data_IF_168090670378
#
_entry.id   IF_168090670378
#
_cell.length_a   1.000
_cell.length_b   1.000
_cell.length_c   1.000
_cell.angle_alpha   90.00
_cell.angle_beta   90.00
_cell.angle_gamma   90.00
#
_symmetry.space_group_name_H-M   'P 1'
#
loop_
_entity.id
_entity.type
_entity.pdbx_description
1 polymer ?
#
# COMPACT_ATOMS: atom_id res chain seq x y z
N UNK A 1 -10.55 -8.56 -7.22
CA UNK A 1 -10.55 -7.62 -6.59
C UNK A 1 -9.93 -6.12 -7.18
N UNK A 2 -9.67 -5.94 -8.02
CA UNK A 2 -9.67 -4.86 -8.74
C UNK A 2 -9.99 -5.05 -10.40
N UNK A 3 -10.34 -3.86 -11.30
CA UNK A 3 -10.87 -4.30 -13.02
C UNK A 3 -12.20 -4.51 -12.80
N UNK A 4 -12.50 -5.67 -14.10
CA UNK A 4 -14.00 -5.88 -14.42
C UNK A 4 -13.91 -7.65 -14.16
N UNK A 5 -14.99 -8.08 -13.73
CA UNK A 5 -15.26 -9.25 -14.07
C UNK A 5 -15.49 -10.14 -15.40
N UNK A 6 -14.14 -10.45 -15.90
CA UNK A 6 -14.85 -10.82 -17.10
C UNK A 6 -15.95 -12.09 -17.32
N UNK A 7 -16.33 -12.92 -16.52
CA UNK A 7 -17.42 -13.74 -16.05
C UNK A 7 -18.67 -12.98 -16.14
N UNK A 8 -19.04 -11.55 -15.76
CA UNK A 8 -20.30 -10.92 -15.85
C UNK A 8 -20.09 -10.39 -17.55
N UNK A 9 -21.63 -10.00 -17.72
CA UNK A 9 -21.99 -10.22 -19.25
C UNK A 9 -21.13 -8.55 -19.57
N UNK A 10 -20.70 -8.04 -20.63
CA UNK A 10 -20.31 -6.72 -20.69
C UNK A 10 -21.29 -5.73 -19.92
N UNK A 11 -22.43 -5.54 -20.17
CA UNK A 11 -23.26 -4.75 -20.21
C UNK A 11 -23.31 -4.20 -18.43
N UNK A 12 -23.71 -5.51 -17.85
CA UNK A 12 -23.68 -5.48 -16.21
C UNK A 12 -22.26 -5.37 -15.94
N UNK A 13 -20.91 -5.35 -16.36
CA UNK A 13 -19.75 -5.11 -15.51
C UNK A 13 -19.66 -4.12 -14.84
N UNK A 14 -19.19 -4.29 -13.56
CA UNK A 14 -18.63 -3.04 -12.49
C UNK A 14 -17.27 -2.92 -12.68
N UNK A 15 -16.36 -1.49 -13.01
CA UNK A 15 -15.06 -1.57 -12.89
C UNK A 15 -14.67 -0.91 -11.48
N UNK A 16 -13.38 -1.64 -10.95
CA UNK A 16 -13.24 -1.88 -9.49
C UNK A 16 -11.55 -1.30 -9.27
N UNK A 17 -11.04 -0.51 -10.95
CA UNK A 17 -9.54 -0.39 -10.69
C UNK A 17 -9.02 0.86 -10.21
N UNK A 18 -9.95 1.27 -9.12
CA UNK A 18 -9.87 2.54 -8.49
C UNK A 18 -9.01 1.89 -7.11
N UNK A 19 -9.74 0.87 -6.75
CA UNK A 19 -9.11 -0.34 -5.70
C UNK A 19 -7.58 -0.25 -5.89
N UNK A 20 -6.98 -0.32 -7.00
CA UNK A 20 -5.30 -0.28 -7.02
C UNK A 20 -4.68 0.52 -6.58
N UNK A 21 -5.09 1.96 -6.37
CA UNK A 21 -4.94 3.35 -5.67
C UNK A 21 -5.26 3.05 -3.85
N UNK A 22 -6.01 2.27 -4.11
CA UNK A 22 -5.93 1.68 -2.45
C UNK A 22 -5.13 1.26 -2.08
N UNK A 23 -5.11 0.30 -2.51
CA UNK A 23 -3.49 -0.82 -2.61
C UNK A 23 -2.33 0.33 -1.96
N UNK A 24 -1.82 1.02 -3.32
CA UNK A 24 -0.32 1.60 -3.23
C UNK A 24 -0.65 2.50 -2.19
N UNK A 25 -1.64 3.61 -1.90
CA UNK A 25 -1.47 4.46 -0.85
C UNK A 25 -1.30 3.62 0.29
N UNK A 26 -2.01 2.40 0.83
CA UNK A 26 -1.90 1.60 1.86
C UNK A 26 -0.50 0.97 2.03
N UNK A 27 0.60 0.81 0.64
CA UNK A 27 1.62 0.77 1.00
C UNK A 27 2.55 1.44 1.25
N UNK A 28 2.29 2.71 0.65
CA UNK A 28 3.04 3.53 1.05
C UNK A 28 2.91 4.36 3.04
N UNK A 29 1.91 4.29 2.93
CA UNK A 29 1.36 5.09 4.66
C UNK A 29 2.16 3.92 5.38
N UNK A 30 2.22 2.83 4.96
CA UNK A 30 2.96 1.83 5.87
C UNK A 30 4.39 1.56 5.42
N UNK A 31 4.93 1.68 4.56
CA UNK A 31 6.97 2.15 4.32
C UNK A 31 6.91 3.47 5.89
N UNK A 32 6.47 4.31 5.20
CA UNK A 32 6.23 5.34 6.76
C UNK A 32 6.52 5.54 7.59
N UNK A 33 5.30 4.44 8.77
CA UNK A 33 5.55 3.74 9.54
C UNK A 33 6.59 2.59 10.08
N UNK A 34 6.43 1.60 8.98
CA UNK A 34 6.95 0.10 9.59
C UNK A 34 8.81 0.45 9.11
N UNK A 35 9.56 -0.52 9.46
CA UNK A 35 10.86 -0.87 9.45
C UNK A 35 11.12 -1.54 8.40
N UNK A 36 10.27 -1.62 7.31
CA UNK A 36 10.08 -2.29 6.01
C UNK A 36 10.16 -1.47 5.30
N UNK A 37 11.09 -1.72 4.19
CA UNK A 37 11.23 -0.26 3.09
C UNK A 37 10.69 -1.73 1.67
N UNK A 38 9.66 -0.83 1.17
CA UNK A 38 9.56 -1.74 -0.30
C UNK A 38 10.24 -1.78 -1.83
N UNK A 39 10.74 -2.48 -1.98
CA UNK A 39 11.70 -2.35 -3.21
C UNK A 39 11.34 -2.28 -4.36
N UNK A 40 10.19 -2.95 -4.79
CA UNK A 40 9.13 -3.61 -5.78
C UNK A 40 7.58 -3.52 -5.35
N UNK A 41 6.41 -3.11 -5.76
CA UNK A 41 5.43 -3.76 -6.49
C UNK A 41 4.93 -3.98 -6.97
N UNK A 42 3.73 -4.88 -7.45
CA UNK A 42 2.64 -4.58 -8.85
C UNK A 42 1.49 -5.14 -8.47
N UNK A 43 0.52 -4.54 -8.61
CA UNK A 43 -1.08 -4.70 -8.66
C UNK A 43 -1.59 -5.31 -9.71
N UNK A 44 -2.50 -6.12 -9.46
CA UNK A 44 -2.85 -6.78 -10.41
C UNK A 44 -4.75 -6.63 -10.38
N UNK A 45 -5.24 -7.28 -10.90
CA UNK A 45 -6.96 -7.53 -11.44
C UNK A 45 -7.26 -8.09 -10.23
N UNK A 46 -6.43 -9.47 -9.60
CA UNK A 46 -6.91 -10.64 -8.66
C UNK A 46 -5.67 -10.88 -7.30
N UNK A 47 -4.68 -10.09 -7.41
CA UNK A 47 -3.80 -9.94 -6.51
C UNK A 47 -2.71 -9.16 -7.10
N UNK A 48 -1.81 -9.06 -5.77
CA UNK A 48 -0.71 -8.08 -5.69
C UNK A 48 0.62 -8.84 -5.63
N UNK A 49 1.79 -8.52 -5.57
CA UNK A 49 2.66 -8.87 -5.58
C UNK A 49 3.96 -7.50 -4.68
N UNK A 50 4.58 -7.96 -3.31
CA UNK A 50 5.56 -7.48 -3.38
C UNK A 50 7.23 -7.77 -3.16
N UNK A 51 8.39 -6.96 -3.21
CA UNK A 51 9.45 -6.93 -2.72
C UNK A 51 9.87 -6.49 -1.29
N UNK A 52 9.96 -7.35 -0.08
CA UNK A 52 10.12 -6.16 0.66
C UNK A 52 11.89 -6.61 1.09
N UNK A 53 12.25 -5.41 2.01
CA UNK A 53 13.32 -5.78 2.49
C UNK A 53 12.98 -4.87 4.17
N UNK A 54 13.29 -6.03 5.53
CA UNK A 54 13.22 -5.98 6.42
C UNK A 54 14.90 -5.30 7.11
N UNK A 55 14.43 -4.13 7.52
CA UNK A 55 15.57 -3.85 8.49
C UNK A 55 15.41 -3.65 10.22
N UNK A 56 15.63 -4.76 10.86
CA UNK A 56 15.75 -5.31 11.96
C UNK A 56 16.60 -4.01 12.94
N UNK A 57 17.81 -3.70 12.07
CA UNK A 57 19.01 -3.01 13.05
C UNK A 57 18.18 -1.59 13.28
N UNK A 58 17.32 -0.83 12.13
CA UNK A 58 16.61 0.48 12.35
C UNK A 58 15.44 0.39 13.07
N UNK A 59 14.88 -0.84 13.46
CA UNK A 59 14.00 -1.06 14.03
C UNK A 59 14.20 -0.73 15.65
N UNK A 60 15.67 -1.28 16.01
CA UNK A 60 16.32 -1.80 17.20
C UNK A 60 16.80 -0.41 18.14
N UNK A 61 17.53 0.51 16.65
CA UNK A 61 18.04 1.48 16.91
C UNK A 61 16.94 3.19 17.69
N UNK A 62 15.54 2.44 17.31
CA UNK A 62 14.60 3.64 17.87
C UNK A 62 14.41 3.15 19.16
N UNK A 63 14.22 4.16 19.55
CA UNK A 63 13.85 4.67 20.89
C UNK A 63 12.64 4.29 21.26
N UNK A 64 12.42 4.10 22.29
CA UNK A 64 10.68 3.24 22.95
C UNK A 64 9.65 4.58 22.31
N UNK A 65 10.00 5.81 22.85
CA UNK A 65 9.12 7.02 21.89
C UNK A 65 8.95 6.98 20.47
N UNK A 66 9.99 6.70 20.27
CA UNK A 66 10.02 7.04 18.77
C UNK A 66 9.21 5.60 17.88
N UNK A 67 9.44 4.50 18.55
CA UNK A 67 8.70 2.86 18.27
C UNK A 67 7.02 3.36 18.51
N UNK A 68 6.82 3.95 19.57
CA UNK A 68 5.13 4.31 19.87
C UNK A 68 4.90 5.36 18.82
N UNK A 69 5.58 6.62 18.58
CA UNK A 69 5.12 7.17 17.31
C UNK A 69 4.74 6.57 16.36
N UNK A 70 5.92 5.76 15.51
CA UNK A 70 5.85 5.31 14.46
C UNK A 70 4.56 4.04 14.20
N UNK A 71 4.19 3.41 15.65
CA UNK A 71 2.97 2.48 15.71
C UNK A 71 1.65 3.68 15.42
N UNK A 72 1.64 4.63 16.14
CA UNK A 72 0.47 5.45 15.71
C UNK A 72 0.46 6.11 14.58
N UNK A 73 1.43 6.06 14.05
CA UNK A 73 0.76 7.08 12.61
C UNK A 73 -0.23 5.73 11.45
N UNK A 74 -0.69 4.47 12.04
CA UNK A 74 -1.01 3.74 11.31
C UNK A 74 -2.16 2.71 12.42
N UNK A 75 -1.84 2.95 13.63
CA UNK A 75 -2.63 2.00 14.95
C UNK A 75 -3.54 3.30 15.70
N UNK A 76 -4.25 2.94 16.17
CA UNK A 76 -4.71 4.08 16.81
C UNK A 76 -3.88 3.80 18.82
N UNK A 77 -3.63 4.34 19.46
CA UNK A 77 -2.61 4.52 20.37
C UNK A 77 -4.05 4.56 22.02
N UNK A 78 -3.41 3.61 23.25
CA UNK A 78 -3.95 3.52 23.99
C UNK A 78 -3.81 4.67 25.13
N UNK A 79 -4.52 5.11 25.51
CA UNK A 79 -4.88 6.49 26.74
C UNK A 79 -3.30 6.58 27.17
N UNK A 80 -2.53 5.81 28.03
CA UNK A 80 -1.42 5.38 28.41
C UNK A 80 -0.22 6.21 27.22
N UNK A 81 -0.25 5.80 26.35
CA UNK A 81 0.59 5.86 25.36
C UNK A 81 0.36 7.51 25.23
N UNK A 82 -0.42 7.94 24.86
CA UNK A 82 -0.85 9.37 24.03
C UNK A 82 0.05 10.04 25.24
N UNK A 83 -0.81 9.18 26.58
CA UNK A 83 -0.18 10.62 27.86
C UNK A 83 1.74 10.49 27.76
N UNK A 84 2.22 8.94 27.68
CA UNK A 84 3.88 8.95 27.46
C UNK A 84 4.35 9.81 26.27
N UNK A 85 3.55 9.82 25.06
CA UNK A 85 3.99 10.49 23.95
C UNK A 85 4.04 12.21 24.11
N UNK A 86 3.35 12.21 25.20
CA UNK A 86 3.11 14.03 25.78
C UNK A 86 3.97 14.40 26.33
N UNK A 87 4.77 15.78 26.44
CA UNK A 87 6.13 15.97 27.25
C UNK A 87 5.61 16.22 28.46
N UNK A 88 4.54 17.29 28.45
CA UNK A 88 4.26 17.80 29.90
C UNK A 88 2.83 16.66 30.73
N UNK A 89 2.33 15.82 29.66
CA UNK A 89 1.68 14.81 30.45
C UNK A 89 2.60 13.47 30.94
N UNK A 90 3.41 12.97 30.41
CA UNK A 90 4.56 12.33 30.97
C UNK A 90 5.22 12.42 32.14
N UNK A 91 5.30 13.21 32.85
CA UNK A 91 6.09 13.92 33.78
C UNK A 91 4.91 13.65 35.22
N UNK A 92 3.46 13.33 34.79
CA UNK A 92 2.53 13.12 35.66
C UNK A 92 1.98 11.24 35.64
N UNK A 93 3.02 10.20 35.06
CA UNK A 93 3.30 8.57 35.46
C UNK A 93 4.11 8.30 35.98
N UNK A 94 3.52 7.77 36.81
CA UNK A 94 3.97 6.92 37.45
C UNK A 94 5.22 5.78 36.99
N UNK A 95 6.37 5.63 37.57
CA UNK A 95 7.21 4.12 37.39
C UNK A 95 6.60 3.53 36.83
N UNK A 96 5.83 2.71 37.47
CA UNK A 96 4.93 1.48 36.65
C UNK A 96 4.15 1.91 35.51
N UNK A 97 3.49 2.75 35.75
CA UNK A 97 2.77 3.33 34.03
C UNK A 97 4.01 3.38 32.92
N UNK A 98 5.33 4.13 33.31
CA UNK A 98 6.22 4.58 31.91
C UNK A 98 6.62 2.78 31.78
N UNK A 99 7.20 1.65 32.78
CA UNK A 99 7.50 0.69 32.71
C UNK A 99 6.21 -0.04 31.73
N UNK A 100 5.26 -0.19 32.02
CA UNK A 100 4.03 -0.79 31.01
C UNK A 100 4.42 -0.74 29.79
N UNK A 101 4.02 1.24 29.44
CA UNK A 101 4.19 1.65 28.37
C UNK A 101 5.82 1.28 27.46
N UNK A 102 6.89 1.37 28.00
CA UNK A 102 8.04 0.62 27.64
C UNK A 102 7.83 -0.88 27.25
N UNK A 103 7.38 -1.36 27.89
CA UNK A 103 7.00 -3.04 27.69
C UNK A 103 5.99 -2.72 26.69
N UNK A 104 5.14 -1.87 26.14
CA UNK A 104 4.05 -2.44 25.03
C UNK A 104 5.23 -1.53 24.26
N UNK A 105 6.05 -0.82 24.21
CA UNK A 105 7.02 -0.54 23.18
C UNK A 105 8.18 -1.64 22.62
N UNK A 106 8.35 -1.99 23.39
CA UNK A 106 9.24 -3.56 22.84
C UNK A 106 7.99 -4.09 21.98
N UNK A 107 6.92 -4.68 22.47
CA UNK A 107 6.00 -5.46 21.66
C UNK A 107 5.99 -4.69 20.14
N UNK A 108 5.42 -3.96 20.37
CA UNK A 108 4.85 -2.71 18.75
C UNK A 108 6.43 -3.06 17.96
N UNK A 109 7.51 -3.02 18.68
CA UNK A 109 8.75 -3.02 17.77
C UNK A 109 9.04 -4.00 16.85
N UNK A 110 8.71 -5.25 17.74
CA UNK A 110 8.40 -6.62 16.50
C UNK A 110 7.37 -6.62 15.95
N UNK A 111 6.30 -5.78 16.28
CA UNK A 111 5.82 -5.62 14.94
C UNK A 111 5.97 -5.13 13.85
N UNK A 112 6.54 -3.97 14.07
CA UNK A 112 7.13 -2.61 13.42
C UNK A 112 8.31 -3.19 11.84
N UNK A 113 8.51 -4.69 12.60
CA UNK A 113 9.88 -4.62 11.20
C UNK A 113 8.72 -6.46 10.79
N UNK A 114 8.10 -6.68 11.09
CA UNK A 114 6.94 -8.12 11.11
C UNK A 114 6.36 -8.03 9.73
N UNK A 115 6.64 -8.59 8.41
CA UNK A 115 6.21 -9.18 7.02
C UNK A 115 4.77 -9.61 7.31
N UNK A 116 4.63 -10.72 8.43
CA UNK A 116 3.15 -10.87 8.92
C UNK A 116 2.29 -9.75 9.34
N UNK A 117 2.75 -8.72 9.88
CA UNK A 117 1.52 -7.47 10.43
C UNK A 117 1.78 -6.74 9.68
N UNK A 118 2.82 -6.03 8.43
CA UNK A 118 2.65 -5.70 7.04
C UNK A 118 1.82 -6.36 6.21
N UNK A 119 1.86 -7.24 6.29
CA UNK A 119 0.78 -8.07 5.21
C UNK A 119 -0.54 -7.79 5.99
N UNK A 120 -0.71 -8.18 6.98
CA UNK A 120 -2.40 -7.70 7.93
C UNK A 120 -2.58 -6.31 7.87
N UNK A 121 -1.75 -5.58 7.61
CA UNK A 121 -2.02 -4.18 7.46
C UNK A 121 -2.53 -3.53 6.53
N UNK A 122 -1.76 -4.31 5.55
CA UNK A 122 -2.00 -3.95 3.49
C UNK A 122 -3.93 -4.38 4.11
N UNK A 123 -3.40 -5.62 4.68
CA UNK A 123 -5.41 -6.73 3.96
C UNK A 123 -6.86 -6.40 4.60
N UNK A 124 -6.91 -6.35 6.01
CA UNK A 124 -7.42 -6.08 6.67
C UNK A 124 -8.39 -4.70 6.93
N UNK A 125 -7.57 -3.57 6.34
CA UNK A 125 -8.34 -2.52 5.95
C UNK A 125 -9.31 -2.73 4.41
N UNK A 126 -8.10 -2.98 3.45
CA UNK A 126 -8.99 -3.00 2.28
C UNK A 126 -10.08 -3.91 1.80
N UNK A 127 -9.80 -5.65 2.69
CA UNK A 127 -10.65 -6.18 2.59
C UNK A 127 -11.93 -5.46 3.27
N UNK A 128 -12.03 -4.32 4.19
CA UNK A 128 -13.17 -4.55 5.00
C UNK A 128 -13.58 -3.28 4.48
N UNK A 129 -13.27 -2.20 3.39
CA UNK A 129 -13.33 -1.13 2.17
C UNK A 129 -13.92 -1.91 1.23
N UNK A 130 -13.68 -2.88 0.64
CA UNK A 130 -14.20 -3.44 -0.74
C UNK A 130 -15.18 -4.03 -0.30
N UNK A 131 -15.83 -5.06 1.14
CA UNK A 131 -16.82 -5.50 1.55
C UNK A 131 -17.90 -4.74 1.55
N UNK A 132 -17.13 -3.52 2.20
CA UNK A 132 -18.20 -1.93 2.28
C UNK A 132 -18.86 -1.58 1.62
N UNK A 133 -18.13 -1.32 0.46
CA UNK A 133 -18.65 -1.09 -1.07
C UNK A 133 -19.19 -2.08 -1.86
N UNK A 134 -19.13 -3.04 -1.77
CA UNK A 134 -19.84 -4.39 -2.47
C UNK A 134 -20.78 -5.10 -1.55
N UNK A 135 -21.09 -4.52 -0.08
CA UNK A 135 -22.21 -4.18 0.42
C UNK A 135 -22.35 -6.09 1.13
N UNK A 136 -21.23 -6.69 1.14
CA UNK A 136 -21.24 -7.82 1.35
C UNK A 136 -20.50 -8.06 2.59
N UNK A 137 -20.55 -9.22 2.90
CA UNK A 137 -19.83 -9.99 4.18
C UNK A 137 -18.88 -11.35 4.03
N UNK A 138 -18.20 -11.42 4.45
CA UNK A 138 -17.33 -12.66 4.61
C UNK A 138 -15.57 -12.35 4.12
N UNK A 139 -15.24 -13.23 3.34
CA UNK A 139 -13.59 -13.55 2.92
C UNK A 139 -13.16 -12.56 1.37
N UNK A 140 -12.75 -11.70 2.20
CA UNK A 140 -12.09 -11.02 0.37
C UNK A 140 -11.00 -11.54 -0.04
N UNK A 141 -9.76 -12.21 0.90
CA UNK A 141 -8.76 -12.63 0.57
C UNK A 141 -8.63 -14.13 0.17
N UNK A 142 -8.42 -15.19 -1.19
CA UNK A 142 -8.54 -16.49 -0.94
C UNK A 142 -7.51 -17.34 -0.01
N UNK A 143 -6.25 -16.33 0.54
CA UNK A 143 -5.16 -17.20 1.15
C UNK A 143 -4.32 -16.20 2.19
N UNK A 144 -4.00 -17.38 2.57
CA UNK A 144 -2.61 -16.64 3.73
C UNK A 144 -1.59 -16.29 2.17
N UNK A 145 -0.83 -14.91 2.65
CA UNK A 145 0.00 -14.64 1.98
C UNK A 145 0.88 -15.76 1.47
N UNK A 146 2.32 -16.02 0.70
CA UNK A 146 3.01 -16.65 0.12
C UNK A 146 4.21 -15.68 0.44
N UNK A 147 5.36 -16.49 1.34
CA UNK A 147 6.42 -15.73 1.21
C UNK A 147 7.59 -16.84 0.92
N UNK A 148 8.80 -15.83 0.23
CA UNK A 148 9.84 -16.83 -0.29
C UNK A 148 11.40 -15.54 0.28
N UNK A 149 12.00 -16.14 0.92
CA UNK A 149 13.36 -15.09 0.95
C UNK A 149 14.31 -15.57 0.00
N UNK A 150 14.63 -14.04 -0.17
CA UNK A 150 15.11 -13.92 -1.28
C UNK A 150 16.88 -13.85 -0.37
N UNK A 151 17.85 -14.51 -0.83
CA UNK A 151 18.96 -14.33 -0.28
C UNK A 151 20.92 -13.94 -1.21
N UNK A 152 20.22 -13.85 -2.21
CA UNK A 152 21.48 -13.29 -3.03
C UNK A 152 20.79 -11.86 -3.63
N UNK A 153 21.98 -11.50 -4.33
CA UNK A 153 21.38 -10.36 -4.51
C UNK A 153 21.06 -10.53 -5.66
N UNK A 154 21.55 -11.38 -6.86
CA UNK A 154 21.01 -11.65 -7.91
C UNK A 154 19.45 -12.11 -8.29
N UNK A 155 19.23 -12.68 -7.09
CA UNK A 155 17.72 -13.12 -6.87
C UNK A 155 16.87 -12.03 -6.17
N UNK A 156 17.29 -11.08 -5.49
CA UNK A 156 16.76 -9.81 -5.64
C UNK A 156 16.86 -8.66 -6.68
N UNK A 157 18.00 -8.72 -7.43
CA UNK A 157 17.84 -7.97 -8.73
C UNK A 157 16.69 -8.56 -10.03
N UNK A 158 16.81 -9.99 -9.84
CA UNK A 158 16.00 -10.55 -10.59
C UNK A 158 14.47 -10.39 -10.23
N UNK A 159 14.15 -10.52 -8.88
CA UNK A 159 12.51 -10.53 -8.49
C UNK A 159 12.23 -8.92 -8.92
N UNK A 160 12.76 -8.01 -7.96
CA UNK A 160 12.42 -6.71 -8.26
C UNK A 160 12.44 -6.10 -9.68
N UNK A 161 12.93 -6.90 -11.27
CA UNK A 161 13.06 -6.55 -12.42
C UNK A 161 11.41 -7.61 -12.78
N UNK A 162 11.77 -8.83 -12.22
CA UNK A 162 9.89 -9.78 -12.21
C UNK A 162 9.09 -8.95 -12.02
N UNK A 163 9.08 -8.54 -10.43
CA UNK A 163 7.69 -8.00 -9.81
C UNK A 163 7.52 -6.28 -10.97
N UNK A 164 8.56 -5.64 -11.44
CA UNK A 164 8.51 -4.49 -12.44
C UNK A 164 7.71 -5.17 -13.68
N UNK A 165 7.98 -6.13 -14.24
CA UNK A 165 7.63 -6.62 -15.39
C UNK A 165 6.29 -7.41 -15.19
N UNK A 166 5.76 -7.94 -14.41
CA UNK A 166 4.55 -8.90 -14.18
C UNK A 166 3.78 -7.95 -14.57
N UNK A 167 2.93 -6.60 -15.05
CA UNK A 167 2.29 -6.16 -15.77
C UNK A 167 1.88 -6.47 -17.14
N UNK A 168 3.87 -6.21 -17.57
CA UNK A 168 3.61 -6.51 -19.30
C UNK A 168 3.58 -7.99 -19.35
N UNK A 169 4.00 -9.20 -18.27
CA UNK A 169 3.83 -10.44 -18.94
C UNK A 169 2.15 -10.84 -18.88
N UNK A 170 1.77 -10.20 -18.11
CA UNK A 170 0.26 -10.57 -18.09
C UNK A 170 -0.97 -9.28 -18.91
N UNK A 171 0.49 -9.16 -19.93
CA UNK A 171 -0.68 -8.35 -21.25
C UNK A 171 -1.13 -6.95 -20.68
N UNK A 172 -1.26 -6.59 -19.78
CA UNK A 172 -1.53 -5.45 -18.99
C UNK A 172 -0.83 -4.17 -19.60
N UNK A 173 0.48 -3.81 -19.78
CA UNK A 173 1.23 -3.09 -20.32
C UNK A 173 2.20 -3.49 -21.39
N UNK A 174 2.37 -2.54 -22.28
CA UNK A 174 3.05 -2.74 -23.21
C UNK A 174 4.95 -2.60 -23.44
N UNK A 175 5.33 -1.57 -21.60
CA UNK A 175 6.12 -1.52 -21.97
C UNK A 175 6.18 -1.03 -20.05
N UNK A 176 7.47 -0.91 -19.56
CA UNK A 176 7.69 -0.85 -18.03
C UNK A 176 7.36 0.32 -17.75
N UNK A 177 7.31 1.71 -19.05
CA UNK A 177 7.01 3.03 -18.22
C UNK A 177 5.61 3.64 -18.51
N UNK A 178 4.58 2.19 -19.21
CA UNK A 178 3.45 2.29 -19.19
C UNK A 178 2.72 1.13 -18.51
N UNK A 179 3.12 0.55 -17.55
CA UNK A 179 2.72 -0.14 -16.68
C UNK A 179 2.10 0.82 -15.34
N UNK A 180 0.40 0.56 -15.47
CA UNK A 180 0.22 1.53 -14.21
C UNK A 180 0.67 0.78 -12.99
N UNK A 181 0.39 1.69 -12.06
CA UNK A 181 0.54 0.51 -10.73
C UNK A 181 1.91 -0.07 -9.97
N UNK A 182 2.81 -0.11 -10.90
CA UNK A 182 3.83 -0.54 -10.32
C UNK A 182 5.05 0.61 -9.50
N UNK A 183 6.36 0.10 -8.30
CA UNK A 183 7.59 0.52 -8.46
C UNK A 183 7.53 1.25 -9.70
N UNK A 184 8.38 0.93 -10.50
CA UNK A 184 8.85 1.34 -11.47
C UNK A 184 8.03 2.44 -12.26
N UNK A 185 6.98 2.85 -12.11
CA UNK A 185 6.42 4.06 -12.88
C UNK A 185 6.36 4.82 -11.57
N UNK A 186 5.77 4.69 -10.18
CA UNK A 186 6.04 5.41 -9.46
C UNK A 186 7.61 6.26 -9.00
N UNK A 187 9.11 5.37 -9.50
CA UNK A 187 10.05 6.08 -9.34
C UNK A 187 10.42 6.86 -10.67
N UNK A 188 9.95 6.34 -11.82
CA UNK A 188 10.20 7.38 -12.84
C UNK A 188 9.02 8.23 -12.87
N UNK A 189 8.17 8.42 -12.55
CA UNK A 189 7.46 9.90 -11.98
C UNK A 189 7.94 11.16 -11.12
N UNK A 190 9.12 10.31 -10.23
CA UNK A 190 9.43 10.93 -9.28
C UNK A 190 11.06 11.52 -9.60
N UNK A 191 12.08 10.65 -10.78
CA UNK A 191 13.11 11.19 -11.16
C UNK A 191 13.08 11.61 -12.28
N UNK A 192 11.63 11.89 -13.31
CA UNK A 192 12.01 13.07 -14.13
C UNK A 192 11.44 14.27 -13.94
N UNK A 193 11.93 15.01 -14.46
CA UNK A 193 11.51 16.41 -14.17
C UNK A 193 10.68 16.42 -15.34
N UNK A 194 9.19 17.35 -15.26
CA UNK A 194 8.21 17.20 -16.01
C UNK A 194 8.75 18.04 -17.68
N UNK A 195 9.35 16.73 -18.74
CA UNK A 195 9.38 17.33 -19.80
C UNK A 195 8.35 17.64 -20.29
N UNK A 196 8.01 18.50 -20.23
CA UNK A 196 6.19 18.84 -21.16
C UNK A 196 6.30 18.13 -23.00
N UNK A 197 5.36 17.50 -23.06
CA UNK A 197 4.84 17.79 -24.62
C UNK A 197 3.21 17.18 -24.48
N UNK A 198 2.80 18.81 -24.64
CA UNK A 198 1.46 18.72 -25.37
C UNK A 198 0.83 17.41 -26.10
N UNK A 199 0.24 16.44 -26.20
CA UNK A 199 -0.35 15.88 -27.36
C UNK A 199 -1.95 15.73 -27.47
N UNK A 200 -2.77 16.50 -27.29
CA UNK A 200 -3.67 16.20 -28.11
C UNK A 200 -5.00 15.74 -27.02
N UNK A 201 -5.60 16.36 -26.21
CA UNK A 201 -6.78 16.48 -25.62
C UNK A 201 -7.78 16.67 -26.56
N UNK A 202 -8.14 15.95 -27.78
CA UNK A 202 -9.24 16.07 -28.59
C UNK A 202 -10.81 16.35 -27.76
N UNK A 203 -10.96 17.65 -27.71
CA UNK A 203 -12.33 17.85 -27.07
C UNK A 203 -13.67 17.35 -27.73
N UNK A 204 -13.94 16.70 -27.85
CA UNK A 204 -15.54 16.13 -28.80
C UNK A 204 -16.14 17.10 -28.25
N UNK A 205 -16.38 18.05 -28.76
CA UNK A 205 -17.79 18.97 -28.41
C UNK A 205 -19.14 18.45 -29.20
N UNK A 206 -20.32 17.35 -28.11
CA UNK A 206 -21.26 17.31 -28.41
C UNK A 206 -22.37 18.58 -28.50
N UNK A 207 -22.80 19.25 -29.75
CA UNK A 207 -24.19 19.96 -29.51
C UNK A 207 -25.22 19.50 -30.30
N UNK A 208 -25.97 18.90 -29.98
CA UNK A 208 -27.36 19.12 -30.92
C UNK A 208 -28.28 19.99 -30.75
N UNK A 209 -29.09 20.08 -31.88
CA UNK A 209 -30.20 20.70 -32.32
C UNK A 209 -29.90 21.83 -32.82
N UNK A 210 -30.72 22.58 -33.86
CA UNK A 210 -32.31 22.22 -34.32
C UNK A 210 -32.22 22.39 -35.37
N UNK A 211 -33.37 21.49 -35.74
CA UNK A 211 -34.42 21.36 -37.37
C UNK A 211 -34.82 22.66 -37.53
N UNK A 212 -35.33 23.53 -38.99
CA UNK A 212 -36.73 23.67 -38.97
C UNK A 212 -36.36 24.59 -40.04
N UNK A 213 -36.83 24.09 -41.37
CA UNK A 213 -37.64 24.74 -41.91
C UNK A 213 -38.38 26.16 -41.69
N UNK A 214 -38.24 27.16 -42.76
CA UNK A 214 -38.78 27.03 -43.88
C UNK A 214 -38.41 28.40 -44.27
#
# INVERSE_FOLDING_TARGET
MCGEDPAIVPELRKNYDHRRQWIVDRIDLLTRAFSIDVAAYAVMSNHYHLVLYVDVARANKWSARQVLLQYTKVFDAEPLVKKYLSSQKRRLLSAAEIHYVETKAEEYRKRLYSISWFMKSINEPLARLANAEDHCKGRFWEGRFKAQALLDEQALLTCMAYVDLNPLRAGIAKTPETSDYTSIQARVETELPEVASKSGRTKNNKKAAKKRRH
#
